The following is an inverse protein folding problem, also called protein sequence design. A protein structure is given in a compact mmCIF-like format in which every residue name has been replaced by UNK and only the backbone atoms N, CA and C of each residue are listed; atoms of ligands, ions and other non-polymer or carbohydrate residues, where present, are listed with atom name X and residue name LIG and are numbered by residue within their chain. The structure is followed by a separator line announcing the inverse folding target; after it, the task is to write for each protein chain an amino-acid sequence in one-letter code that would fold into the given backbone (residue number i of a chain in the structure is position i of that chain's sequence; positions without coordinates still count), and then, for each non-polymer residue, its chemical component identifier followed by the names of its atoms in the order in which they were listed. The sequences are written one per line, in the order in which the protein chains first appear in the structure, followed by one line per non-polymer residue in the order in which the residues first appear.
data_IF_864038291252
#
_entry.id   IF_864038291252
#
_cell.length_a   1.000
_cell.length_b   1.000
_cell.length_c   1.000
_cell.angle_alpha   90.00
_cell.angle_beta   90.00
_cell.angle_gamma   90.00
#
_symmetry.space_group_name_H-M   'P 1'
#
loop_
_entity.id
_entity.type
_entity.pdbx_description
1 polymer ?
#
# COMPACT_ATOMS: atom_id res chain seq x y z
N UNK A 1 22.99 -3.96 2.51
CA UNK A 1 21.80 -3.60 2.73
C UNK A 1 21.78 -2.71 1.52
N UNK A 2 21.83 -2.38 0.37
CA UNK A 2 21.64 -1.83 -0.84
C UNK A 2 20.07 -1.07 -1.42
N UNK A 3 20.33 0.04 -0.89
CA UNK A 3 18.49 0.48 -1.63
C UNK A 3 18.63 0.73 -2.64
N UNK A 4 17.39 -0.49 -3.24
CA UNK A 4 16.84 -0.53 -4.43
C UNK A 4 16.49 1.37 -5.53
N UNK A 5 16.99 1.99 -6.33
CA UNK A 5 16.37 3.10 -6.44
C UNK A 5 17.39 4.19 -6.71
N UNK A 6 18.93 4.05 -7.16
CA UNK A 6 20.31 4.82 -7.59
C UNK A 6 19.80 5.37 -8.57
N UNK A 7 18.36 6.21 -8.95
CA UNK A 7 18.46 7.07 -10.21
C UNK A 7 18.82 8.83 -9.05
N UNK A 8 19.57 9.55 -10.66
CA UNK A 8 19.40 10.98 -9.79
C UNK A 8 18.17 11.89 -9.88
N UNK A 9 17.57 12.03 -8.66
CA UNK A 9 16.85 12.56 -7.92
C UNK A 9 16.77 13.63 -7.88
N UNK A 10 16.69 14.76 -7.81
CA UNK A 10 16.47 16.20 -7.52
C UNK A 10 15.43 16.59 -7.39
N UNK A 11 15.05 16.51 -6.30
CA UNK A 11 13.66 17.41 -5.87
C UNK A 11 13.90 17.88 -3.72
N UNK A 12 13.54 19.30 -4.09
CA UNK A 12 13.44 19.77 -2.79
C UNK A 12 11.92 19.17 -1.78
N UNK A 13 12.40 18.20 -1.09
CA UNK A 13 11.59 18.44 0.32
C UNK A 13 10.40 17.30 -0.16
N UNK A 14 10.20 15.85 -0.41
CA UNK A 14 9.18 15.42 0.04
C UNK A 14 10.44 14.14 -0.21
N UNK A 15 10.27 13.30 1.12
CA UNK A 15 10.68 11.85 1.01
C UNK A 15 9.68 11.48 0.58
N UNK A 16 9.97 10.78 -1.09
CA UNK A 16 9.13 10.05 -2.42
C UNK A 16 9.09 8.50 -1.73
N UNK A 17 7.30 8.31 -1.42
CA UNK A 17 6.60 7.33 -0.82
C UNK A 17 7.29 5.98 -1.75
N UNK A 18 7.38 4.60 -1.45
CA UNK A 18 7.41 3.65 -1.58
C UNK A 18 5.85 2.67 -2.31
N UNK A 19 5.36 3.38 -1.34
CA UNK A 19 3.63 3.20 -2.13
C UNK A 19 3.04 4.19 -2.68
N UNK A 20 3.77 5.06 -3.45
CA UNK A 20 3.06 6.25 -4.03
C UNK A 20 2.81 5.25 -5.71
N UNK A 21 1.72 6.04 -6.24
CA UNK A 21 0.88 5.58 -7.33
C UNK A 21 1.74 6.00 -8.65
N UNK A 22 2.27 7.05 -8.59
CA UNK A 22 2.83 7.98 -9.31
C UNK A 22 4.38 7.74 -9.27
N UNK A 23 4.83 7.31 -8.29
CA UNK A 23 6.15 6.75 -8.73
C UNK A 23 6.41 5.36 -9.28
N UNK A 24 4.88 4.27 -8.62
CA UNK A 24 4.98 3.43 -9.60
C UNK A 24 4.80 3.44 -10.92
N UNK A 25 3.95 4.62 -11.66
CA UNK A 25 3.48 4.00 -13.01
C UNK A 25 4.44 5.25 -13.80
N UNK A 26 5.52 5.78 -12.82
CA UNK A 26 6.26 7.02 -13.63
C UNK A 26 5.11 8.17 -14.02
N UNK A 27 4.46 8.51 -13.72
CA UNK A 27 3.14 9.28 -14.67
C UNK A 27 2.41 9.72 -13.38
N UNK A 28 2.03 11.11 -13.59
CA UNK A 28 1.03 11.99 -11.95
C UNK A 28 -0.12 11.08 -12.30
N UNK A 29 -0.12 10.50 -10.87
CA UNK A 29 -1.67 9.67 -10.13
C UNK A 29 -2.25 10.49 -9.25
N UNK A 30 -3.33 10.45 -8.96
CA UNK A 30 -3.69 11.54 -7.51
C UNK A 30 -5.01 10.20 -7.87
N UNK A 31 -6.30 9.74 -8.31
CA UNK A 31 -7.21 9.41 -8.12
C UNK A 31 -7.54 8.05 -9.19
N UNK A 32 -8.11 7.22 -8.98
CA UNK A 32 -8.53 5.72 -9.79
C UNK A 32 -8.49 6.62 -11.19
N UNK A 33 -9.76 7.37 -11.21
CA UNK A 33 -9.40 7.91 -12.38
C UNK A 33 -8.31 8.20 -13.83
N UNK A 34 -7.24 8.36 -12.83
CA UNK A 34 -6.01 9.15 -13.25
C UNK A 34 -5.31 7.11 -13.99
N UNK A 35 -5.74 6.06 -13.29
CA UNK A 35 -4.96 4.60 -13.46
C UNK A 35 -5.46 4.28 -14.90
N UNK A 36 -7.09 4.66 -14.71
CA UNK A 36 -7.88 4.20 -15.95
C UNK A 36 -7.23 4.79 -17.11
N UNK A 37 -6.35 5.72 -17.40
CA UNK A 37 -6.00 6.76 -18.56
C UNK A 37 -4.40 6.41 -18.95
N UNK A 38 -3.54 5.38 -17.81
CA UNK A 38 -2.29 4.85 -17.85
C UNK A 38 -2.21 4.12 -19.29
N UNK A 39 -1.42 4.70 -20.17
CA UNK A 39 -0.90 3.65 -20.92
C UNK A 39 -0.31 2.68 -20.93
N UNK A 40 0.23 2.40 -20.14
CA UNK A 40 0.74 1.13 -19.61
C UNK A 40 1.32 1.85 -18.21
N UNK A 41 0.82 0.58 -17.49
CA UNK A 41 0.88 0.24 -15.84
C UNK A 41 2.17 -0.79 -15.57
N UNK A 42 2.54 -1.34 -14.75
CA UNK A 42 4.29 -1.43 -14.35
C UNK A 42 3.66 -3.02 -13.86
N UNK A 43 4.44 -4.16 -14.35
CA UNK A 43 4.45 -5.57 -14.70
C UNK A 43 5.21 -5.92 -13.39
N UNK A 44 5.61 -5.38 -12.78
CA UNK A 44 6.70 -5.77 -11.70
C UNK A 44 7.01 -6.82 -11.95
N UNK A 45 7.98 -7.20 -13.05
CA UNK A 45 8.68 -8.13 -13.68
C UNK A 45 7.92 -9.29 -14.27
N UNK A 46 6.64 -8.66 -14.87
CA UNK A 46 5.67 -9.81 -15.16
C UNK A 46 4.61 -10.90 -14.30
N UNK A 47 5.03 -10.43 -13.08
CA UNK A 47 4.21 -10.78 -12.07
C UNK A 47 3.14 -10.39 -11.77
N UNK A 48 2.65 -9.55 -12.25
CA UNK A 48 1.52 -8.89 -12.50
C UNK A 48 1.01 -9.10 -13.61
N UNK A 49 -0.05 -9.16 -13.98
CA UNK A 49 -0.96 -9.23 -15.25
C UNK A 49 -1.90 -7.37 -15.10
N UNK A 50 -1.76 -6.85 -16.22
CA UNK A 50 -2.10 -5.47 -16.45
C UNK A 50 -3.27 -5.23 -15.23
N UNK A 51 -4.20 -5.79 -15.40
CA UNK A 51 -5.59 -5.52 -14.46
C UNK A 51 -5.23 -5.89 -12.65
N UNK A 52 -4.80 -6.75 -12.67
CA UNK A 52 -3.93 -6.72 -11.40
C UNK A 52 -3.40 -5.77 -10.67
N UNK A 53 -2.75 -5.00 -11.78
CA UNK A 53 -1.49 -3.85 -11.57
C UNK A 53 -2.63 -2.58 -11.48
N UNK A 54 -3.52 -2.30 -12.18
CA UNK A 54 -4.19 -1.34 -12.51
C UNK A 54 -5.38 -1.34 -10.94
N UNK A 55 -5.78 -2.55 -10.71
CA UNK A 55 -5.84 -2.60 -9.40
C UNK A 55 -5.38 -2.08 -7.99
N UNK A 56 -4.00 -2.89 -8.10
CA UNK A 56 -3.29 -2.47 -7.35
C UNK A 56 -2.98 -1.04 -6.32
N UNK A 57 -2.50 -0.56 -8.19
CA UNK A 57 -2.87 1.09 -8.61
C UNK A 57 -3.92 1.56 -7.88
N UNK A 58 -4.95 1.27 -8.18
CA UNK A 58 -6.34 2.30 -7.97
C UNK A 58 -6.34 2.09 -6.30
N UNK A 59 -5.87 1.00 -5.52
CA UNK A 59 -6.18 0.65 -4.19
C UNK A 59 -4.85 1.65 -3.24
N UNK A 60 -4.15 1.76 -3.91
CA UNK A 60 -2.90 2.87 -3.35
C UNK A 60 -3.46 4.19 -3.50
N UNK A 61 -4.45 4.41 -4.61
CA UNK A 61 -5.21 6.18 -4.87
C UNK A 61 -6.17 6.14 -3.02
N UNK A 62 -6.78 5.07 -2.31
CA UNK A 62 -7.85 5.03 -1.23
C UNK A 62 -6.67 5.42 -0.10
N UNK A 63 -6.31 6.27 0.61
CA UNK A 63 -5.39 6.29 1.67
C UNK A 63 -5.91 5.71 3.00
N UNK A 64 -7.48 5.66 3.21
CA UNK A 64 -7.75 4.87 4.10
C UNK A 64 -8.28 3.39 4.40
N UNK A 65 -8.56 3.01 3.28
CA UNK A 65 -8.95 1.76 2.23
C UNK A 65 -7.75 1.00 1.58
N UNK A 66 -6.94 1.75 1.34
CA UNK A 66 -5.47 1.20 1.10
C UNK A 66 -5.14 -0.02 1.53
N UNK A 67 -4.58 0.22 3.02
CA UNK A 67 -4.46 -1.59 3.58
C UNK A 67 -5.51 -1.63 3.42
N UNK A 68 -6.95 -2.11 3.79
CA UNK A 68 -7.27 -3.34 3.63
C UNK A 68 -7.33 -3.85 2.41
N UNK A 69 -7.35 -3.41 1.29
CA UNK A 69 -7.74 -3.27 0.08
C UNK A 69 -6.78 -4.13 -0.15
N UNK A 70 -5.75 -3.79 -0.49
CA UNK A 70 -4.25 -4.19 -0.32
C UNK A 70 -4.00 -5.56 0.67
N UNK A 71 -4.50 -5.88 1.78
CA UNK A 71 -4.24 -6.97 2.04
C UNK A 71 -5.29 -8.19 1.46
N UNK A 72 -6.61 -7.68 1.30
CA UNK A 72 -7.44 -8.61 1.01
C UNK A 72 -7.12 -8.82 -0.69
N UNK A 73 -6.33 -7.99 -1.67
CA UNK A 73 -5.80 -8.56 -2.70
C UNK A 73 -5.14 -9.73 -2.51
N UNK A 74 -3.99 -9.78 -1.67
CA UNK A 74 -2.85 -10.29 -1.26
C UNK A 74 -3.50 -12.29 -0.58
N UNK A 75 -4.63 -11.95 -0.25
CA UNK A 75 -5.53 -13.01 0.61
C UNK A 75 -6.24 -13.96 -0.50
N UNK A 76 -6.67 -12.81 -1.75
CA UNK A 76 -7.11 -13.88 -3.16
C UNK A 76 -6.70 -15.00 -3.16
N UNK A 77 -7.28 -16.10 -3.99
CA UNK A 77 -6.51 -17.40 -3.99
C UNK A 77 -5.66 -17.56 -4.62
N UNK A 78 -4.23 -17.93 -4.62
CA UNK A 78 -3.12 -17.83 -5.47
C UNK A 78 -2.08 -16.25 -5.36
N UNK A 79 -3.08 -15.31 -4.79
CA UNK A 79 -2.09 -14.33 -5.29
C UNK A 79 -1.29 -14.08 -4.01
N UNK A 80 -0.84 -14.96 -2.80
CA UNK A 80 -0.19 -14.45 -1.84
C UNK A 80 1.75 -15.32 -2.31
N UNK A 81 1.48 -15.74 -3.38
CA UNK A 81 2.18 -16.01 -4.54
C UNK A 81 3.45 -14.96 -4.73
N UNK A 82 2.37 -13.69 -4.86
CA UNK A 82 3.04 -12.36 -5.92
C UNK A 82 4.06 -11.62 -4.97
N UNK A 83 3.95 -12.26 -3.58
CA UNK A 83 4.64 -11.55 -3.18
C UNK A 83 6.22 -12.75 -2.55
N UNK A 84 6.50 -12.97 -3.52
CA UNK A 84 7.83 -13.78 -4.21
C UNK A 84 8.53 -12.37 -4.81
N UNK A 85 8.02 -11.40 -5.56
CA UNK A 85 8.85 -10.54 -6.18
C UNK A 85 8.68 -9.24 -5.08
N UNK A 86 10.54 -8.93 -5.25
CA UNK A 86 10.84 -8.33 -3.76
C UNK A 86 10.09 -6.54 -3.99
N UNK A 87 9.70 -6.71 -5.48
CA UNK A 87 8.71 -4.87 -5.53
C UNK A 87 7.75 -5.05 -4.96
N UNK A 88 6.95 -6.24 -5.04
CA UNK A 88 5.18 -5.89 -4.12
C UNK A 88 5.48 -6.05 -2.75
N UNK A 89 6.73 -6.66 -2.46
CA UNK A 89 7.02 -6.81 -0.53
C UNK A 89 7.06 -5.16 -0.59
N UNK A 90 8.15 -4.33 -0.93
CA UNK A 90 7.99 -2.85 -1.17
C UNK A 90 7.36 -2.35 -1.26
N UNK A 91 6.20 -2.53 -1.97
CA UNK A 91 4.58 -1.65 -1.84
C UNK A 91 4.35 -1.86 -0.33
N UNK A 92 4.27 -3.39 -0.21
CA UNK A 92 3.32 -3.47 0.58
C UNK A 92 3.76 -2.70 1.66
N UNK A 93 4.85 -3.24 2.38
CA UNK A 93 5.85 -2.73 3.27
C UNK A 93 5.61 -1.39 3.47
N UNK A 94 5.84 -0.14 2.19
CA UNK A 94 5.61 0.80 2.21
C UNK A 94 4.28 1.48 2.55
N UNK A 95 3.67 0.96 2.08
CA UNK A 95 1.99 0.83 2.19
C UNK A 95 1.31 0.74 3.95
N UNK A 96 2.18 -0.15 4.58
CA UNK A 96 1.05 -0.30 5.70
C UNK A 96 2.63 0.65 6.88
N UNK A 97 3.57 0.58 6.72
CA UNK A 97 4.52 0.99 7.67
C UNK A 97 4.97 2.78 7.34
N UNK A 98 5.06 3.15 6.11
CA UNK A 98 5.35 4.40 5.78
C UNK A 98 4.82 5.72 6.92
N UNK A 99 5.21 6.42 7.31
CA UNK A 99 4.67 7.37 8.07
C UNK A 99 3.62 8.57 6.75
N UNK A 100 2.45 8.66 7.21
CA UNK A 100 1.62 9.60 6.60
C UNK A 100 1.94 10.75 6.73
N UNK A 101 0.96 11.62 6.23
CA UNK A 101 0.86 13.39 6.68
C UNK A 101 0.38 13.35 8.24
N UNK A 102 1.00 13.80 9.49
CA UNK A 102 0.70 13.56 10.67
C UNK A 102 -0.37 14.61 10.92
N UNK A 103 -0.91 14.27 12.35
CA UNK A 103 -2.08 14.52 13.01
C UNK A 103 -1.78 15.17 14.34
N UNK A 104 -2.44 16.60 14.58
CA UNK A 104 -1.99 17.11 16.00
C UNK A 104 -3.03 17.01 16.51
N UNK A 105 -3.17 16.99 18.07
CA UNK A 105 -4.07 16.72 18.94
C UNK A 105 -5.04 18.06 18.64
N UNK A 106 -5.06 19.07 18.63
CA UNK A 106 -5.73 19.91 17.99
C UNK A 106 -6.39 19.67 16.62
N UNK A 107 -5.50 19.19 15.39
CA UNK A 107 -6.19 18.89 14.13
C UNK A 107 -6.98 17.54 14.04
N UNK A 108 -7.05 17.10 15.32
CA UNK A 108 -7.83 16.00 15.45
C UNK A 108 -9.20 16.17 16.26
N UNK A 109 -9.50 16.99 17.00
CA UNK A 109 -10.44 17.69 17.52
C UNK A 109 -11.26 18.75 16.17
N UNK A 110 -10.63 19.28 15.35
CA UNK A 110 -11.38 19.66 14.20
C UNK A 110 -12.77 19.05 13.58
N UNK A 111 -12.75 17.54 13.64
CA UNK A 111 -13.74 17.11 13.35
C UNK A 111 -13.85 16.15 11.70
N UNK A 112 -14.86 16.08 11.33
CA UNK A 112 -14.63 15.85 9.29
C UNK A 112 -14.92 16.44 8.71
N UNK A 113 -14.32 16.32 7.41
CA UNK A 113 -14.52 18.19 6.84
C UNK A 113 -16.56 18.18 6.45
N UNK A 114 -16.97 19.57 6.29
CA UNK A 114 -18.08 19.99 6.15
C UNK A 114 -18.41 19.73 4.82
N UNK A 115 -17.39 19.77 3.90
CA UNK A 115 -17.93 19.50 2.28
C UNK A 115 -17.08 18.17 2.06
N UNK A 116 -18.56 17.73 0.70
CA UNK A 116 -17.69 16.43 0.13
C UNK A 116 -18.00 17.05 -1.32
N UNK A 117 -16.96 16.83 -2.45
CA UNK A 117 -15.68 16.43 -1.82
C UNK A 117 -14.88 17.82 -0.93
N UNK A 118 -14.06 17.41 -0.36
CA UNK A 118 -13.39 18.51 0.84
C UNK A 118 -12.40 19.21 -0.08
N UNK A 119 -11.81 20.25 0.09
CA UNK A 119 -11.24 20.94 -0.13
C UNK A 119 -9.50 20.75 0.09
N UNK A 120 -9.32 20.09 1.18
CA UNK A 120 -7.67 19.42 1.59
C UNK A 120 -7.97 18.03 1.80
N UNK A 121 -6.78 17.31 1.82
CA UNK A 121 -7.45 16.29 2.69
C UNK A 121 -6.18 16.16 4.06
N UNK A 122 -6.23 16.97 4.24
CA UNK A 122 -5.72 16.91 5.63
C UNK A 122 -6.55 16.30 7.08
N UNK A 123 -7.97 16.21 6.39
CA UNK A 123 -8.68 15.34 7.62
C UNK A 123 -7.97 13.58 7.61
N UNK A 124 -7.46 13.64 6.68
CA UNK A 124 -6.85 12.20 6.83
C UNK A 124 -5.48 11.99 7.14
N UNK A 125 -4.83 12.57 8.04
CA UNK A 125 -3.61 12.64 8.77
C UNK A 125 -3.91 11.72 9.98
N UNK A 126 -3.00 11.07 10.10
CA UNK A 126 -2.86 10.27 11.77
C UNK A 126 -1.86 10.63 12.08
N UNK A 127 -1.85 10.41 13.75
CA UNK A 127 -0.79 10.74 14.89
C UNK A 127 0.04 9.79 14.71
N UNK A 128 0.20 8.56 14.49
CA UNK A 128 0.70 7.35 14.37
C UNK A 128 1.28 6.54 13.18
N UNK A 129 0.38 6.97 11.71
CA UNK A 129 -0.06 6.46 11.10
C UNK A 129 -1.01 5.24 10.49
N UNK A 130 -0.95 5.06 9.27
CA UNK A 130 -2.19 4.26 8.92
C UNK A 130 -2.59 2.96 9.41
N UNK A 131 -1.19 1.63 9.98
CA UNK A 131 -1.50 0.96 9.96
C UNK A 131 -2.40 1.00 11.80
N UNK A 132 -1.85 1.88 12.74
CA UNK A 132 -1.87 2.29 13.98
C UNK A 132 -3.39 2.55 13.98
N UNK A 133 -3.84 3.23 12.86
CA UNK A 133 -5.21 3.91 12.79
C UNK A 133 -5.65 3.00 12.43
N UNK A 134 -5.93 1.92 11.61
CA UNK A 134 -6.56 0.65 10.82
C UNK A 134 -6.79 -0.27 12.40
N UNK A 135 -5.71 -0.39 12.98
CA UNK A 135 -5.86 -1.79 14.22
C UNK A 135 -6.44 -1.12 15.20
N UNK A 136 -6.19 0.20 15.54
CA UNK A 136 -7.31 1.33 16.63
C UNK A 136 -8.98 1.28 16.40
N UNK A 137 -9.19 1.77 14.91
CA UNK A 137 -10.45 1.56 14.42
C UNK A 137 -11.26 0.45 13.87
N UNK A 138 -10.64 -0.51 12.98
CA UNK A 138 -10.84 -1.26 12.09
C UNK A 138 -10.25 -2.88 12.19
N UNK A 139 -9.75 -3.29 13.51
CA UNK A 139 -8.85 -3.81 13.14
C UNK A 139 -8.84 -5.38 12.31
N UNK A 140 -9.99 -6.00 12.28
CA UNK A 140 -11.04 -7.02 12.21
C UNK A 140 -10.30 -7.64 10.67
N UNK A 141 -10.54 -6.78 9.85
CA UNK A 141 -10.31 -6.57 8.40
C UNK A 141 -8.74 -6.86 8.25
N UNK A 142 -7.71 -6.39 8.69
CA UNK A 142 -6.27 -6.45 8.86
C UNK A 142 -5.78 -7.51 9.36
N UNK A 143 -6.30 -7.95 10.52
CA UNK A 143 -6.29 -9.19 11.14
C UNK A 143 -6.53 -10.73 10.39
N UNK A 144 -8.11 -10.30 10.05
CA UNK A 144 -8.56 -11.81 8.77
C UNK A 144 -7.31 -11.77 7.86
N UNK A 145 -6.97 -10.78 7.11
CA UNK A 145 -6.17 -11.18 6.15
C UNK A 145 -4.86 -11.11 6.63
N UNK A 146 -4.39 -10.93 7.54
CA UNK A 146 -2.65 -11.55 8.35
C UNK A 146 -2.88 -12.67 8.37
N UNK A 147 -3.68 -13.35 9.17
CA UNK A 147 -3.70 -14.81 9.37
C UNK A 147 -4.27 -15.26 8.38
N UNK A 148 -5.11 -15.19 7.29
CA UNK A 148 -5.06 -16.01 5.90
C UNK A 148 -4.05 -16.09 5.37
N UNK A 149 -3.35 -15.09 5.13
CA UNK A 149 -1.74 -15.07 4.46
C UNK A 149 -1.08 -15.48 5.46
N UNK A 150 -0.96 -15.96 6.70
CA UNK A 150 0.17 -16.71 7.86
C UNK A 150 -0.34 -18.11 7.21
N UNK A 151 -1.57 -18.52 7.32
CA UNK A 151 -1.76 -20.12 7.23
C UNK A 151 -1.82 -20.40 5.91
N UNK A 152 -1.85 -19.58 4.86
CA UNK A 152 -0.88 -20.25 3.63
C UNK A 152 0.52 -20.21 3.41
N UNK A 153 1.11 -19.26 4.43
CA UNK A 153 2.00 -19.37 4.28
C UNK A 153 2.98 -20.34 4.83
N UNK A 154 2.59 -21.15 5.94
CA UNK A 154 2.77 -21.91 7.15
C UNK A 154 2.62 -23.43 6.12
N UNK A 155 1.04 -23.39 5.51
CA UNK A 155 0.42 -24.44 4.62
C UNK A 155 1.98 -24.59 3.01
N UNK A 156 2.82 -23.79 2.81
CA UNK A 156 3.52 -23.94 1.62
C UNK A 156 5.26 -24.03 2.44
N UNK A 157 5.19 -23.86 3.63
CA UNK A 157 6.51 -23.95 4.58
C UNK A 157 6.71 -25.70 4.07
N UNK A 158 7.61 -26.34 3.80
CA UNK A 158 8.02 -27.44 3.06
C UNK A 158 8.85 -28.17 4.62
N UNK A 159 8.83 -27.33 5.38
CA UNK A 159 9.55 -27.73 6.76
C UNK A 159 11.29 -28.09 6.18
N UNK A 160 11.66 -27.68 7.40
CA UNK A 160 13.18 -27.81 7.10
C UNK A 160 13.57 -29.14 7.22
N UNK A 161 14.21 -30.04 6.57
CA UNK A 161 15.12 -31.12 6.52
C UNK A 161 16.03 -30.97 7.59
N UNK A 162 15.69 -32.12 8.39
CA UNK A 162 17.21 -32.32 9.47
C UNK A 162 18.23 -32.70 8.92
N UNK A 163 18.81 -31.75 8.11
CA UNK A 163 20.14 -32.61 7.82
C UNK A 163 20.95 -33.41 9.07
N UNK A 164 20.51 -34.61 8.38
CA UNK A 164 21.37 -35.72 9.24
C UNK A 164 23.14 -36.00 9.52
#
# INVERSE_FOLDING_TARGET
RQWLGGGNYSSDFKAVSGASPTVLANKPVQSEDDVLFLPHVPTFNDTLNPSESEMLLTYLTAPYLRIPLLLGFFTERGRIGLLGEPQLQAVLDAALFEPGPWQSSEMAVSGPPELVPAHTRDHLSTSAGLLTNELLKSPQVVLDALLCMLHVAVEKDPGRAKLG
#
